data_IF_921737818972
#
_entry.id   IF_921737818972
#
_cell.length_a   1.000
_cell.length_b   1.000
_cell.length_c   1.000
_cell.angle_alpha   90.00
_cell.angle_beta   90.00
_cell.angle_gamma   90.00
#
_symmetry.space_group_name_H-M   'P 1'
#
loop_
_entity.id
_entity.type
_entity.pdbx_description
1 polymer ?
#
# COMPACT_ATOMS: atom_id res chain seq x y z
N UNK A 1 -14.36 10.65 -18.79
CA UNK A 1 -15.08 9.65 -18.00
C UNK A 1 -14.32 8.87 -17.50
N UNK A 2 -13.18 8.52 -16.18
CA UNK A 2 -12.58 7.28 -16.34
C UNK A 2 -11.80 6.86 -14.87
N UNK A 3 -12.30 8.08 -14.18
CA UNK A 3 -10.96 8.60 -12.65
C UNK A 3 -11.50 7.66 -11.56
N UNK A 4 -13.19 7.34 -11.25
CA UNK A 4 -13.12 6.83 -10.26
C UNK A 4 -12.69 5.02 -9.92
N UNK A 5 -12.39 4.63 -11.15
CA UNK A 5 -12.37 3.28 -11.98
C UNK A 5 -10.35 2.71 -11.02
N UNK A 6 -9.86 4.21 -11.67
CA UNK A 6 -8.43 4.24 -11.09
C UNK A 6 -7.97 3.54 -10.04
N UNK A 7 -8.89 4.71 -8.80
CA UNK A 7 -8.81 4.80 -7.52
C UNK A 7 -9.22 3.43 -6.48
N UNK A 8 -10.49 3.04 -7.47
CA UNK A 8 -10.63 2.17 -6.75
C UNK A 8 -9.61 0.83 -7.07
N UNK A 9 -9.48 0.63 -7.92
CA UNK A 9 -7.94 -0.79 -8.14
C UNK A 9 -6.95 -0.14 -7.47
N UNK A 10 -6.49 1.23 -7.27
CA UNK A 10 -5.73 0.98 -6.72
C UNK A 10 -5.76 1.15 -5.02
N UNK A 11 -6.58 1.27 -4.29
CA UNK A 11 -7.14 1.09 -3.40
C UNK A 11 -7.35 -0.11 -3.15
N UNK A 12 -7.39 -1.07 -3.63
CA UNK A 12 -7.51 -2.83 -3.67
C UNK A 12 -6.63 -3.11 -3.67
N UNK A 13 -5.23 -2.35 -4.34
CA UNK A 13 -3.70 -2.99 -4.67
C UNK A 13 -3.62 -2.83 -2.97
N UNK A 14 -3.48 -1.06 -2.89
CA UNK A 14 -3.23 -0.90 -1.61
C UNK A 14 -3.56 -1.48 -0.18
N UNK A 15 -4.93 -1.77 -0.48
CA UNK A 15 -5.24 -2.89 1.03
C UNK A 15 -5.05 -4.24 0.76
N UNK A 16 -4.67 -4.93 -0.25
CA UNK A 16 -4.23 -6.08 -0.53
C UNK A 16 -3.07 -6.64 -0.55
N UNK A 17 -2.01 -5.88 -0.77
CA UNK A 17 -0.50 -5.43 -0.19
C UNK A 17 -0.29 -6.80 0.88
N UNK A 18 0.75 -7.15 0.78
CA UNK A 18 1.44 -8.23 1.94
C UNK A 18 1.71 -7.34 2.97
N UNK A 19 1.24 -7.97 4.26
CA UNK A 19 1.44 -7.18 5.70
C UNK A 19 2.52 -6.39 5.95
N UNK A 20 3.85 -7.23 5.65
CA UNK A 20 5.00 -7.38 6.08
C UNK A 20 5.96 -5.92 4.99
N UNK A 21 5.38 -6.22 3.59
CA UNK A 21 6.22 -5.05 2.99
C UNK A 21 6.84 -3.54 3.48
N UNK A 22 7.03 -3.05 3.55
CA UNK A 22 8.18 -1.79 4.22
C UNK A 22 8.25 -1.21 2.77
N UNK A 23 8.38 -1.42 1.91
CA UNK A 23 8.72 -0.69 0.06
C UNK A 23 8.12 0.10 -0.22
N UNK A 24 6.82 0.12 0.12
CA UNK A 24 5.52 0.96 -0.02
C UNK A 24 4.94 1.22 0.95
N UNK A 25 4.45 2.26 0.70
CA UNK A 25 3.38 2.76 2.16
C UNK A 25 2.50 3.66 1.61
N UNK A 26 0.93 3.83 1.73
CA UNK A 26 -0.07 4.05 1.36
C UNK A 26 -0.83 5.45 2.17
N UNK A 27 -1.21 6.86 1.64
CA UNK A 27 -1.44 7.66 2.19
C UNK A 27 -3.11 8.52 1.87
N UNK A 28 -3.45 8.85 2.20
CA UNK A 28 -4.75 9.69 1.77
C UNK A 28 -4.15 11.52 2.70
N UNK A 29 -3.93 12.12 1.41
CA UNK A 29 -3.66 14.05 2.25
C UNK A 29 -5.20 14.73 2.43
N UNK A 30 -5.52 15.11 2.93
CA UNK A 30 -7.22 15.81 3.62
C UNK A 30 -6.99 17.07 2.67
N UNK A 31 -5.99 17.93 3.42
CA UNK A 31 -5.37 19.01 2.50
C UNK A 31 -5.70 19.13 1.00
N UNK A 32 -5.45 18.22 0.15
CA UNK A 32 -4.96 18.09 -1.04
C UNK A 32 -6.74 17.33 -1.83
N UNK A 33 -6.46 16.59 -0.94
CA UNK A 33 -7.78 15.50 -1.55
C UNK A 33 -7.13 14.16 -2.25
N UNK A 34 -6.03 13.89 -2.08
CA UNK A 34 -5.00 13.17 -2.58
C UNK A 34 -5.01 11.71 -2.21
N UNK A 35 -5.08 10.54 -2.95
CA UNK A 35 -4.17 9.40 -2.24
C UNK A 35 -2.70 9.52 -3.15
N UNK A 36 -1.62 8.87 -2.24
CA UNK A 36 -0.34 8.41 -2.78
C UNK A 36 0.10 7.56 -1.90
N UNK A 37 1.31 6.74 -2.70
CA UNK A 37 1.93 6.20 -1.76
C UNK A 37 3.18 6.75 -1.41
N UNK A 38 4.63 6.55 -0.78
CA UNK A 38 5.52 6.99 -0.49
C UNK A 38 6.61 5.44 -0.75
N UNK A 39 7.26 5.37 -1.51
CA UNK A 39 8.35 4.12 -1.73
C UNK A 39 9.50 4.50 -0.61
N UNK A 40 10.03 3.47 -0.06
CA UNK A 40 11.30 3.43 1.13
C UNK A 40 12.37 4.28 0.29
N UNK A 41 12.84 4.36 -1.36
CA UNK A 41 13.77 5.53 -2.21
C UNK A 41 13.47 6.93 -1.84
N UNK A 42 11.74 7.39 -1.48
CA UNK A 42 11.83 8.50 -1.93
C UNK A 42 12.25 9.34 -0.71
N UNK A 43 12.54 8.50 0.29
CA UNK A 43 12.92 9.16 1.53
C UNK A 43 14.06 9.36 1.21
N UNK A 44 14.88 8.85 0.23
CA UNK A 44 16.32 9.43 -0.23
C UNK A 44 16.53 10.47 -1.31
N UNK A 45 15.96 10.10 -2.04
CA UNK A 45 15.72 11.20 -2.77
C UNK A 45 15.10 12.76 -2.43
N UNK A 46 13.98 12.48 -1.25
CA UNK A 46 13.96 13.69 -0.61
C UNK A 46 15.18 14.52 0.78
N UNK A 47 16.18 13.30 1.33
CA UNK A 47 16.91 14.25 2.25
C UNK A 47 17.84 15.16 1.51
N UNK A 48 17.47 16.18 2.38
CA UNK A 48 18.56 17.65 1.76
C UNK A 48 20.03 17.20 1.48
N UNK A 49 20.26 16.15 3.13
CA UNK A 49 21.94 15.49 3.36
C UNK A 49 22.25 14.15 2.15
N UNK A 50 20.94 13.93 1.25
CA UNK A 50 21.96 12.96 0.13
C UNK A 50 22.75 13.47 -0.72
N UNK A 51 23.89 13.04 -0.75
CA UNK A 51 24.70 13.90 -1.75
C UNK A 51 24.73 13.38 -3.37
N UNK A 52 23.67 12.57 -3.48
CA UNK A 52 22.99 12.45 -5.06
C UNK A 52 22.39 13.76 -5.82
N UNK A 53 23.22 14.85 -6.92
CA UNK A 53 23.02 15.35 -7.64
C UNK A 53 21.64 14.75 -8.67
N UNK A 54 20.33 14.07 -7.89
CA UNK A 54 18.83 13.65 -8.90
C UNK A 54 18.94 13.74 -9.86
N UNK A 55 20.01 13.90 -11.42
CA UNK A 55 19.48 13.79 -12.34
C UNK A 55 18.60 12.78 -13.10
N UNK A 56 18.52 11.55 -12.39
CA UNK A 56 17.90 10.52 -12.76
C UNK A 56 16.47 10.08 -11.95
N UNK A 57 16.08 11.41 -10.68
CA UNK A 57 15.05 11.25 -10.64
C UNK A 57 13.80 10.84 -11.13
N UNK A 58 13.29 10.47 -10.90
CA UNK A 58 11.83 10.27 -11.68
C UNK A 58 10.78 11.39 -11.56
N UNK A 59 11.09 12.00 -10.37
CA UNK A 59 10.30 13.34 -10.32
C UNK A 59 10.82 14.62 -10.62
N UNK A 60 9.76 15.78 -11.25
CA UNK A 60 10.06 16.62 -11.57
C UNK A 60 10.62 17.19 -10.01
N UNK A 61 11.13 18.74 -10.13
CA UNK A 61 11.30 19.24 -8.61
C UNK A 61 10.32 19.81 -7.92
N UNK A 62 9.45 20.23 -8.51
CA UNK A 62 7.77 20.62 -8.02
C UNK A 62 7.69 19.15 -7.35
N UNK A 63 7.45 18.15 -8.15
CA UNK A 63 6.79 16.44 -7.33
C UNK A 63 8.06 16.39 -5.89
N UNK A 64 9.14 16.89 -6.17
CA UNK A 64 10.05 16.47 -5.33
C UNK A 64 10.16 17.59 -3.65
N UNK A 65 9.77 18.67 -4.59
CA UNK A 65 9.17 19.42 -3.02
C UNK A 65 7.61 19.08 -2.43
N UNK A 66 6.64 18.64 -3.31
CA UNK A 66 5.73 18.01 -2.66
C UNK A 66 6.12 16.86 -1.92
N UNK A 67 6.30 15.89 -2.31
CA UNK A 67 7.00 14.50 -1.96
C UNK A 67 7.55 14.91 -0.64
N UNK A 68 8.88 15.82 -0.81
CA UNK A 68 9.42 16.34 0.94
C UNK A 68 7.94 16.95 1.66
N UNK A 69 7.53 17.83 1.24
CA UNK A 69 6.49 18.20 2.59
C UNK A 69 5.61 17.23 2.75
N UNK A 70 5.03 16.28 1.89
CA UNK A 70 4.76 15.05 2.76
C UNK A 70 4.91 14.30 3.50
N UNK A 71 6.51 13.65 3.78
CA UNK A 71 7.56 13.24 4.44
C UNK A 71 7.32 13.55 5.34
N UNK A 72 7.63 15.02 5.61
CA UNK A 72 7.92 15.83 6.71
C UNK A 72 6.65 16.39 7.59
N UNK A 73 5.75 16.48 7.04
CA UNK A 73 4.32 16.57 7.42
C UNK A 73 4.40 15.00 8.37
N UNK A 74 4.27 13.92 7.66
CA UNK A 74 4.43 12.67 8.06
C UNK A 74 5.14 12.43 9.39
N UNK A 75 6.67 12.70 9.32
CA UNK A 75 7.02 12.56 10.50
C UNK A 75 6.89 13.76 11.74
N UNK A 76 5.69 14.53 11.48
CA UNK A 76 5.26 15.69 12.30
C UNK A 76 3.90 15.46 12.87
N UNK A 77 3.26 13.96 12.41
CA UNK A 77 2.40 13.16 13.02
C UNK A 77 1.41 14.45 12.59
N UNK A 78 1.27 14.86 11.18
CA UNK A 78 -0.34 15.68 10.64
C UNK A 78 -1.12 15.00 10.82
N UNK A 79 -2.02 15.38 11.30
CA UNK A 79 -3.73 14.58 11.43
C UNK A 79 -4.56 14.93 10.60
N UNK A 80 -4.12 15.45 8.96
CA UNK A 80 -4.19 15.52 8.18
C UNK A 80 -3.87 14.77 6.95
N UNK A 81 -2.82 14.12 7.22
CA UNK A 81 -2.37 12.84 6.44
C UNK A 81 -3.14 11.29 7.43
N UNK A 82 -3.42 10.77 6.66
CA UNK A 82 -4.40 9.24 6.79
C UNK A 82 -3.38 8.59 6.80
N UNK A 83 -2.74 7.42 6.93
CA UNK A 83 -2.36 6.13 6.70
C UNK A 83 -3.46 5.22 6.22
N UNK A 84 -3.12 4.92 4.93
CA UNK A 84 -4.19 3.21 4.77
C UNK A 84 -4.27 2.40 5.29
N UNK A 85 -5.13 1.33 6.00
CA UNK A 85 -5.06 0.19 6.41
C UNK A 85 -4.77 -0.83 5.29
N UNK A 86 -3.58 -1.30 6.15
CA UNK A 86 -3.79 -2.77 5.11
C UNK A 86 -4.67 -4.22 5.54
N UNK A 87 -5.08 -5.07 4.92
CA UNK A 87 -5.57 -5.77 5.46
C UNK A 87 -4.71 -6.68 6.51
N UNK A 88 -4.99 -6.97 7.82
CA UNK A 88 -4.10 -7.40 8.70
C UNK A 88 -4.08 -8.85 8.43
N UNK A 89 -2.99 -9.97 9.06
CA UNK A 89 -3.10 -11.12 9.10
C UNK A 89 -4.69 -11.45 9.37
N UNK A 90 -5.41 -11.31 10.24
CA UNK A 90 -6.22 -11.92 10.64
C UNK A 90 -7.62 -11.21 10.21
N UNK A 91 -7.73 -10.01 9.52
CA UNK A 91 -8.44 -10.26 8.57
C UNK A 91 -8.61 -11.12 6.75
N UNK A 92 -6.85 -11.28 6.75
CA UNK A 92 -6.66 -12.16 5.42
C UNK A 92 -7.38 -13.52 5.98
N UNK A 93 -7.19 -14.06 6.72
CA UNK A 93 -7.57 -15.47 7.72
C UNK A 93 -9.34 -15.73 7.92
N UNK A 94 -9.34 -14.41 8.30
CA UNK A 94 -11.13 -14.21 8.35
C UNK A 94 -11.74 -14.40 6.83
N UNK A 95 -11.35 -13.43 6.14
CA UNK A 95 -12.06 -13.48 4.82
C UNK A 95 -12.45 -14.76 4.02
N UNK A 96 -10.88 -15.58 4.17
CA UNK A 96 -10.77 -16.65 3.36
C UNK A 96 -12.01 -18.21 3.99
N UNK A 97 -12.07 -18.21 5.68
CA UNK A 97 -12.64 -18.74 6.66
C UNK A 97 -14.40 -18.31 6.14
N UNK A 98 -14.61 -17.02 6.10
CA UNK A 98 -16.36 -16.67 5.85
C UNK A 98 -16.28 -17.04 4.42
N UNK A 99 -15.51 -17.18 3.15
CA UNK A 99 -16.06 -17.79 2.32
C UNK A 99 -16.13 -19.20 2.30
N UNK A 100 -15.32 -19.90 2.94
CA UNK A 100 -15.53 -21.21 3.38
C UNK A 100 -17.03 -21.91 3.62
N UNK A 101 -17.46 -20.99 4.64
CA UNK A 101 -18.33 -21.46 5.58
C UNK A 101 -19.53 -20.96 4.47
N UNK A 102 -19.87 -19.74 4.04
CA UNK A 102 -20.72 -19.43 3.13
C UNK A 102 -21.14 -20.77 1.81
N UNK A 103 -20.11 -21.33 1.30
CA UNK A 103 -20.23 -22.18 0.79
C UNK A 103 -20.55 -23.68 1.39
N UNK A 104 -20.34 -23.80 2.47
CA UNK A 104 -20.46 -25.41 3.39
C UNK A 104 -19.34 -25.85 2.84
N UNK A 105 -18.18 -24.84 2.93
CA UNK A 105 -16.97 -26.18 2.67
C UNK A 105 -16.34 -26.65 3.15
N UNK A 106 -16.62 -26.77 4.66
CA UNK A 106 -15.52 -27.07 6.15
C UNK A 106 -15.19 -28.23 5.91
N UNK A 107 -16.20 -29.09 5.05
CA UNK A 107 -15.18 -30.35 5.09
C UNK A 107 -14.27 -30.95 4.04
N UNK A 108 -14.21 -29.75 3.39
CA UNK A 108 -12.81 -29.72 2.22
C UNK A 108 -11.23 -29.14 2.86
N UNK A 109 -10.62 -30.64 3.81
CA UNK A 109 -9.59 -29.99 4.47
C UNK A 109 -8.30 -29.18 4.15
N UNK A 110 -8.43 -29.28 2.17
CA UNK A 110 -7.46 -28.48 2.02
C UNK A 110 -7.51 -26.80 1.69
N UNK A 111 -8.74 -26.67 1.72
CA UNK A 111 -9.09 -25.23 1.79
C UNK A 111 -8.81 -24.59 3.25
N UNK A 112 -9.18 -25.62 4.29
CA UNK A 112 -8.61 -25.03 5.83
C UNK A 112 -7.31 -24.83 5.47
N UNK A 113 -6.09 -25.83 5.27
CA UNK A 113 -4.63 -25.48 5.13
C UNK A 113 -4.74 -24.13 4.47
N UNK A 114 -5.14 -23.52 3.87
CA UNK A 114 -4.72 -22.31 2.78
C UNK A 114 -5.01 -21.35 4.05
N UNK A 115 -6.26 -21.39 5.03
CA UNK A 115 -6.77 -20.22 5.70
C UNK A 115 -5.41 -20.59 6.44
N UNK A 116 -4.65 -21.71 7.39
CA UNK A 116 -3.71 -21.80 8.34
C UNK A 116 -2.39 -21.56 7.50
N UNK A 117 -2.32 -21.92 6.42
CA UNK A 117 -1.05 -21.09 5.87
C UNK A 117 -0.22 -19.82 5.42
N UNK A 118 -1.82 -19.15 5.66
CA UNK A 118 -1.95 -17.64 5.39
C UNK A 118 -0.80 -17.19 6.26
N UNK A 119 -0.35 -16.14 5.48
CA UNK A 119 1.26 -15.85 6.40
C UNK A 119 1.27 -14.16 6.07
N UNK A 120 0.42 -13.38 5.08
CA UNK A 120 -0.13 -11.82 5.06
C UNK A 120 1.41 -11.58 3.65
N UNK A 121 1.63 -12.88 2.98
CA UNK A 121 2.60 -12.52 1.83
C UNK A 121 1.96 -13.40 0.45
N UNK A 122 0.73 -13.99 0.72
CA UNK A 122 -0.27 -14.54 -0.49
C UNK A 122 -0.98 -13.99 -1.10
N UNK A 123 -1.10 -14.31 -2.34
CA UNK A 123 -2.07 -13.42 -3.24
C UNK A 123 -3.60 -13.42 -3.05
N UNK A 124 -3.60 -14.20 -1.35
CA UNK A 124 -5.18 -14.17 -1.24
C UNK A 124 -6.26 -15.11 -1.90
N UNK A 125 -5.83 -16.00 -1.67
CA UNK A 125 -6.39 -17.06 -2.89
C UNK A 125 -6.24 -18.51 -2.56
N UNK A 126 -7.05 -19.17 -2.94
CA UNK A 126 -7.12 -21.03 -2.53
C UNK A 126 -6.15 -21.84 -3.71
N UNK A 127 -4.81 -20.86 -4.04
CA UNK A 127 -4.09 -21.58 -4.64
C UNK A 127 -4.29 -22.80 -5.97
N UNK A 128 -5.61 -22.61 -6.35
CA UNK A 128 -6.12 -23.84 -7.58
C UNK A 128 -6.76 -24.80 -6.87
N UNK A 129 -6.93 -24.29 -5.34
CA UNK A 129 -7.72 -25.77 -4.21
C UNK A 129 -9.10 -25.83 -4.41
N UNK A 130 -9.72 -24.50 -5.16
CA UNK A 130 -11.00 -24.41 -5.28
C UNK A 130 -11.52 -24.94 -6.43
N UNK A 131 -12.99 -25.69 -6.44
CA UNK A 131 -13.74 -26.02 -7.32
C UNK A 131 -13.68 -24.98 -8.36
N UNK A 132 -13.68 -25.30 -9.79
CA UNK A 132 -13.91 -24.66 -10.84
C UNK A 132 -14.73 -23.88 -10.77
N UNK A 133 -15.87 -24.69 -10.57
CA UNK A 133 -17.53 -23.96 -10.48
C UNK A 133 -17.49 -22.80 -9.42
N UNK A 134 -16.31 -22.68 -8.43
CA UNK A 134 -16.37 -21.28 -7.36
C UNK A 134 -15.81 -20.42 -6.90
N UNK A 135 -14.44 -20.68 -8.50
CA UNK A 135 -13.49 -19.49 -9.07
C UNK A 135 -13.89 -18.21 -9.36
N UNK A 136 -15.58 -18.28 -9.75
CA UNK A 136 -16.25 -16.62 -9.88
C UNK A 136 -16.47 -16.04 -8.51
N UNK A 137 -17.46 -16.82 -8.18
CA UNK A 137 -17.88 -16.69 -6.75
C UNK A 137 -16.92 -15.88 -5.77
N UNK A 138 -15.97 -16.98 -5.62
CA UNK A 138 -14.65 -16.51 -4.97
C UNK A 138 -14.40 -14.88 -5.07
N UNK A 139 -14.18 -15.09 -6.80
CA UNK A 139 -13.30 -13.32 -7.03
C UNK A 139 -14.64 -12.52 -7.14
N UNK A 140 -15.68 -12.78 -7.15
CA UNK A 140 -16.60 -12.00 -6.42
C UNK A 140 -16.78 -11.41 -4.90
N UNK A 141 -16.58 -12.46 -4.31
CA UNK A 141 -17.01 -11.97 -2.65
C UNK A 141 -15.81 -11.72 -2.26
N UNK A 142 -14.37 -11.84 -2.47
CA UNK A 142 -13.14 -11.35 -2.48
C UNK A 142 -13.04 -9.81 -3.01
N UNK A 143 -13.63 -9.31 -4.02
CA UNK A 143 -13.62 -7.81 -4.37
C UNK A 143 -14.82 -7.30 -3.81
N UNK A 144 -15.67 -7.64 -2.92
CA UNK A 144 -16.82 -7.72 -1.82
C UNK A 144 -16.44 -6.83 -0.53
N UNK A 145 -15.64 -7.95 -0.19
CA UNK A 145 -15.11 -7.87 1.39
C UNK A 145 -14.02 -7.06 1.12
N UNK A 146 -13.39 -6.66 0.15
CA UNK A 146 -12.31 -5.62 0.19
C UNK A 146 -12.84 -4.26 0.02
N UNK A 147 -14.13 -4.17 -0.95
CA UNK A 147 -14.69 -2.79 -0.81
C UNK A 147 -15.37 -2.56 -0.02
N UNK A 148 -15.39 -3.15 1.29
CA UNK A 148 -16.73 -3.06 2.34
C UNK A 148 -15.29 -2.41 3.08
N UNK A 149 -14.32 -2.62 3.13
CA UNK A 149 -12.98 -2.12 4.04
C UNK A 149 -12.58 -0.77 3.04
N UNK A 150 -12.08 -0.70 2.11
CA UNK A 150 -12.11 0.59 1.13
C UNK A 150 -13.39 1.87 2.20
N UNK A 151 -14.88 0.83 1.90
CA UNK A 151 -15.69 2.26 2.14
C UNK A 151 -15.54 2.45 3.35
N UNK A 152 -15.41 1.71 4.46
CA UNK A 152 -15.58 1.67 5.45
C UNK A 152 -14.42 3.10 6.23
N UNK A 153 -13.11 2.61 5.52
CA UNK A 153 -12.29 3.56 5.77
C UNK A 153 -12.29 4.47 5.00
N UNK A 154 -13.16 5.06 4.00
CA UNK A 154 -13.48 6.10 3.46
C UNK A 154 -14.42 7.13 3.88
N UNK A 155 -15.83 6.24 4.38
CA UNK A 155 -16.87 6.56 5.28
C UNK A 155 -16.24 7.65 7.11
N UNK A 156 -15.27 6.61 7.21
CA UNK A 156 -14.65 6.71 8.90
C UNK A 156 -14.15 8.26 8.54
N UNK A 157 -13.26 8.31 7.62
CA UNK A 157 -12.49 9.41 7.43
C UNK A 157 -12.79 10.74 6.51
N UNK A 158 -14.65 10.61 6.12
CA UNK A 158 -15.36 11.48 5.63
C UNK A 158 -14.28 11.62 4.20
N UNK A 159 -14.30 10.49 2.82
CA UNK A 159 -13.25 11.01 2.03
C UNK A 159 -14.46 10.63 0.96
N UNK A 160 -14.74 11.71 0.01
CA UNK A 160 -15.06 11.33 -1.22
C UNK A 160 -14.58 10.45 -2.72
N UNK A 161 -15.26 9.71 -2.41
CA UNK A 161 -13.67 9.20 -3.92
C UNK A 161 -14.45 9.40 -5.26
N UNK A 162 -15.17 10.45 -5.37
CA UNK A 162 -15.83 11.07 -6.43
C UNK A 162 -15.04 11.88 -6.75
N UNK A 163 -14.83 12.97 -5.94
CA UNK A 163 -13.77 14.16 -5.85
C UNK A 163 -12.29 13.89 -5.49
N UNK A 164 -12.06 13.11 -4.94
CA UNK A 164 -10.68 12.21 -4.92
C UNK A 164 -9.63 12.33 -6.12
N UNK A 165 -8.30 12.65 -5.89
CA UNK A 165 -7.58 12.24 -7.03
C UNK A 165 -6.38 11.34 -6.45
N UNK A 166 -5.43 10.77 -7.34
CA UNK A 166 -4.17 10.31 -7.58
C UNK A 166 -2.91 11.23 -7.55
N UNK A 167 -1.69 11.10 -6.51
CA UNK A 167 -0.89 11.58 -6.79
C UNK A 167 0.11 10.60 -7.25
N UNK A 168 0.59 10.46 -8.45
CA UNK A 168 1.18 9.63 -9.62
C UNK A 168 0.70 7.95 -10.28
N UNK A 169 -0.59 8.56 -10.41
CA UNK A 169 -1.14 7.13 -11.63
C UNK A 169 0.18 6.95 -12.91
N UNK A 170 1.17 6.96 -12.40
CA UNK A 170 1.92 6.99 -14.30
C UNK A 170 3.45 6.63 -13.21
N UNK A 171 4.00 6.58 -12.06
CA UNK A 171 5.13 6.12 -12.10
C UNK A 171 5.75 5.17 -11.23
N UNK A 172 4.95 3.59 -11.48
CA UNK A 172 6.22 2.57 -11.21
C UNK A 172 7.22 2.99 -12.09
N UNK A 173 8.53 3.31 -11.21
CA UNK A 173 10.09 3.22 -12.20
C UNK A 173 10.73 2.67 -11.07
N UNK A 174 11.61 1.92 -11.73
CA UNK A 174 12.76 1.37 -10.87
C UNK A 174 13.71 2.16 -10.64
N UNK A 175 14.14 2.45 -9.32
CA UNK A 175 15.11 3.33 -9.17
C UNK A 175 16.24 2.54 -9.13
N UNK A 176 17.40 3.06 -10.09
CA UNK A 176 18.75 2.35 -9.78
C UNK A 176 19.68 3.31 -8.80
N UNK A 177 19.93 2.82 -7.83
CA UNK A 177 20.92 3.15 -6.55
C UNK A 177 22.58 3.08 -6.81
N UNK A 178 23.34 4.06 -7.27
CA UNK A 178 24.51 3.72 -7.71
C UNK A 178 25.43 4.19 -6.34
N UNK A 179 25.64 3.28 -5.14
CA UNK A 179 26.47 3.02 -4.26
C UNK A 179 27.97 3.04 -4.05
N UNK A 180 28.47 3.89 -5.21
CA UNK A 180 29.84 3.50 -5.74
C UNK A 180 30.96 4.72 -5.07
N UNK A 181 29.97 5.70 -4.46
CA UNK A 181 30.65 7.01 -4.22
C UNK A 181 30.69 7.22 -2.49
N UNK A 182 31.03 6.52 -1.64
CA UNK A 182 31.68 6.63 -0.49
C UNK A 182 32.65 7.44 -0.40
N UNK A 183 33.31 8.44 -0.36
CA UNK A 183 33.91 9.67 -0.30
C UNK A 183 34.22 9.42 1.63
N UNK A 184 34.70 9.33 1.82
CA UNK A 184 35.04 9.41 3.01
C UNK A 184 35.19 10.83 3.88
N UNK A 185 33.76 11.52 4.20
CA UNK A 185 33.33 12.47 4.55
C UNK A 185 32.71 12.22 6.13
N UNK A 186 33.27 13.27 7.27
CA UNK A 186 32.79 12.79 8.84
C UNK A 186 31.46 12.80 9.02
N UNK A 187 31.28 11.42 9.81
CA UNK A 187 29.95 11.12 10.02
C UNK A 187 29.49 12.12 11.65
N UNK A 188 28.94 13.20 10.79
CA UNK A 188 27.48 13.95 11.80
C UNK A 188 26.59 12.54 11.86
N UNK A 189 26.01 11.82 13.02
CA UNK A 189 24.92 11.10 13.29
C UNK A 189 23.71 11.14 12.63
N UNK A 190 23.99 10.39 11.42
CA UNK A 190 22.73 9.77 10.89
C UNK A 190 21.60 9.02 11.73
N UNK A 191 20.85 10.12 12.35
CA UNK A 191 19.86 9.33 12.95
C UNK A 191 19.23 8.33 12.00
N UNK A 192 19.21 6.50 12.24
CA UNK A 192 18.55 5.81 11.76
C UNK A 192 17.38 5.60 11.77
N UNK A 193 16.60 5.71 10.25
CA UNK A 193 14.77 5.68 9.91
C UNK A 193 14.40 4.38 10.81
N UNK A 194 15.61 3.52 11.20
CA UNK A 194 15.09 2.20 11.97
C UNK A 194 14.92 1.98 13.13
N UNK A 195 15.28 3.19 13.77
CA UNK A 195 15.02 3.38 15.44
C UNK A 195 14.07 3.54 15.60
N UNK A 196 12.98 3.97 14.81
CA UNK A 196 11.61 4.59 15.09
C UNK A 196 10.41 3.31 14.59
N UNK A 197 10.86 1.86 15.24
CA UNK A 197 10.02 1.16 14.88
C UNK A 197 10.79 0.10 16.11
#
# INVERSE_FOLDING_TARGET
>A
MSAPNNICKWLEFAFTEHVGRITEQYFFDKRDGEFYSVFITDYFLTDPNSSSNNSDSPYTKEELKQLSNRIDRQEANDPSILHLPRLTLGERKEMLQMFIDSQNLQSMGELQQCVDIENGKTNLDFNGKLPSSLETEWKSFKSEFIQRRIDSFCNLNKIHLETATLWTDKKMTQVSLDVSNTSSSKTNSIKPWWKFW
#
